data_IF_560791373482
#
_entry.id   IF_560791373482
#
_cell.length_a   1.000
_cell.length_b   1.000
_cell.length_c   1.000
_cell.angle_alpha   90.00
_cell.angle_beta   90.00
_cell.angle_gamma   90.00
#
_symmetry.space_group_name_H-M   'P 1'
#
loop_
_entity.id
_entity.type
_entity.pdbx_description
1 polymer ?
#
# COMPACT_ATOMS: atom_id res chain seq x y z
N UNK A 1 60.41 45.75 4.81
CA UNK A 1 60.95 45.10 5.94
C UNK A 1 61.06 43.93 6.81
N UNK A 2 62.27 43.41 7.13
CA UNK A 2 62.32 42.13 7.43
C UNK A 2 61.45 41.07 6.85
N UNK A 3 61.67 41.26 5.09
CA UNK A 3 60.94 39.44 5.02
C UNK A 3 59.78 40.14 4.87
N UNK A 4 59.08 40.66 5.10
CA UNK A 4 57.19 40.90 5.83
C UNK A 4 56.99 41.97 4.46
N UNK A 5 55.84 41.76 3.97
CA UNK A 5 55.18 42.51 3.23
C UNK A 5 53.90 43.11 3.94
N UNK A 6 54.25 44.08 3.86
CA UNK A 6 52.94 45.21 4.81
C UNK A 6 51.91 46.41 3.55
N UNK A 7 50.79 46.27 4.13
CA UNK A 7 50.19 47.15 3.10
C UNK A 7 49.99 48.68 4.10
N UNK A 8 50.20 49.35 2.66
CA UNK A 8 50.89 50.66 2.61
C UNK A 8 49.61 51.99 1.90
N UNK A 9 48.70 52.47 2.77
CA UNK A 9 48.10 53.20 2.43
C UNK A 9 48.26 54.50 2.46
N UNK A 10 48.44 55.66 1.20
CA UNK A 10 48.81 57.10 1.38
C UNK A 10 49.90 57.34 2.06
N UNK A 11 51.07 55.97 1.39
CA UNK A 11 52.60 56.38 2.16
C UNK A 11 53.21 55.65 3.40
N UNK A 12 51.75 55.74 4.63
CA UNK A 12 51.69 55.59 5.29
C UNK A 12 51.23 53.54 5.79
N UNK A 13 52.14 53.05 6.71
CA UNK A 13 51.91 51.67 7.24
C UNK A 13 50.40 51.41 7.86
N UNK A 14 49.28 50.86 7.33
CA UNK A 14 47.84 50.72 8.02
C UNK A 14 48.13 49.12 8.38
N UNK A 15 48.15 49.20 9.92
CA UNK A 15 48.25 48.03 10.41
C UNK A 15 47.04 47.73 11.05
N UNK A 16 45.73 48.23 10.58
CA UNK A 16 44.05 47.53 11.02
C UNK A 16 43.62 47.54 9.41
N UNK A 17 44.57 47.01 8.61
CA UNK A 17 43.47 46.87 6.89
C UNK A 17 43.37 45.41 7.11
N UNK A 18 42.32 44.97 6.58
CA UNK A 18 41.99 43.44 6.81
C UNK A 18 41.42 43.26 5.61
N UNK A 19 41.83 42.43 4.66
CA UNK A 19 41.04 42.40 3.09
C UNK A 19 41.67 42.27 1.96
N UNK A 20 41.02 42.55 1.04
CA UNK A 20 42.40 42.14 -0.35
C UNK A 20 42.58 43.17 -1.14
N UNK A 21 43.74 43.09 -1.72
CA UNK A 21 44.73 43.81 -2.10
C UNK A 21 45.28 44.22 -3.46
N UNK A 22 45.61 44.84 -4.67
CA UNK A 22 45.59 44.29 -5.81
C UNK A 22 47.66 44.99 -5.87
N UNK A 23 48.13 44.05 -6.16
CA UNK A 23 50.02 44.63 -6.12
C UNK A 23 50.65 44.09 -7.69
N UNK A 24 51.21 44.55 -8.44
CA UNK A 24 50.94 44.38 -9.61
C UNK A 24 50.34 43.15 -10.47
N UNK A 25 49.34 43.58 -10.42
CA UNK A 25 47.85 42.66 -11.42
C UNK A 25 47.57 41.25 -10.48
N UNK A 26 48.19 40.30 -9.18
CA UNK A 26 48.09 39.84 -8.60
C UNK A 26 47.23 40.47 -7.20
N UNK A 27 45.88 39.70 -6.82
CA UNK A 27 45.43 40.35 -5.56
C UNK A 27 46.13 39.34 -4.27
N UNK A 28 46.19 40.24 -3.17
CA UNK A 28 46.77 39.40 -2.07
C UNK A 28 45.86 39.85 -0.57
N UNK A 29 46.09 38.76 0.34
CA UNK A 29 44.94 38.77 1.56
C UNK A 29 46.15 39.35 2.60
N UNK A 30 45.61 40.53 3.35
CA UNK A 30 45.88 41.55 3.85
C UNK A 30 45.29 41.21 5.32
N UNK A 31 45.79 40.62 6.57
CA UNK A 31 45.60 40.58 7.95
C UNK A 31 46.47 41.01 8.73
N UNK A 32 45.16 42.48 9.28
CA UNK A 32 46.24 43.21 10.14
C UNK A 32 46.92 43.97 9.97
N UNK A 33 47.24 44.54 8.65
CA UNK A 33 48.25 45.03 7.40
C UNK A 33 49.06 44.70 7.20
N UNK A 34 49.66 43.13 7.17
CA UNK A 34 50.32 42.29 7.03
C UNK A 34 49.95 41.09 6.02
N UNK A 35 50.45 40.89 4.74
CA UNK A 35 50.27 40.07 4.15
C UNK A 35 50.35 38.43 4.74
N UNK A 36 49.15 37.94 4.73
CA UNK A 36 49.11 36.64 5.16
C UNK A 36 49.19 35.69 4.06
N UNK A 37 50.08 34.74 4.12
CA UNK A 37 50.49 33.97 3.01
C UNK A 37 49.74 32.16 3.81
N UNK A 38 49.23 32.50 5.10
CA UNK A 38 48.62 31.09 5.52
C UNK A 38 47.32 31.29 5.02
N UNK A 39 46.79 32.21 5.05
CA UNK A 39 45.38 32.65 4.68
C UNK A 39 44.53 31.81 3.46
N UNK A 40 43.85 30.60 3.28
CA UNK A 40 42.86 30.22 2.84
C UNK A 40 41.20 29.99 3.11
N UNK A 41 40.68 30.80 2.06
CA UNK A 41 39.36 30.84 2.39
C UNK A 41 38.32 31.76 1.53
N UNK A 42 37.19 32.26 2.19
CA UNK A 42 36.39 33.00 1.49
C UNK A 42 37.17 34.50 2.04
N UNK A 43 37.20 35.47 1.24
CA UNK A 43 37.34 37.25 2.18
C UNK A 43 36.05 37.96 1.05
N UNK A 44 35.74 38.82 1.60
CA UNK A 44 34.65 40.00 0.69
C UNK A 44 35.70 40.94 0.32
N UNK A 45 35.62 41.18 -1.07
CA UNK A 45 35.92 42.81 -1.30
C UNK A 45 34.56 43.58 -1.82
N UNK A 46 34.41 44.43 -1.32
CA UNK A 46 33.11 45.78 -1.91
C UNK A 46 31.94 44.55 -1.09
N UNK A 47 31.26 44.05 -2.17
CA UNK A 47 29.79 43.04 -2.38
C UNK A 47 30.02 42.12 -2.64
N UNK A 48 31.04 41.50 -3.45
CA UNK A 48 31.37 40.06 -3.88
C UNK A 48 32.76 39.65 -2.73
N UNK A 49 32.17 38.60 -2.85
CA UNK A 49 33.18 37.34 -2.01
C UNK A 49 33.74 36.52 -2.98
N UNK A 50 35.31 36.29 -2.57
CA UNK A 50 36.31 35.51 -3.46
C UNK A 50 37.16 34.69 -2.67
N UNK A 51 37.62 33.46 -3.12
CA UNK A 51 38.55 32.91 -2.62
C UNK A 51 39.84 32.96 -2.81
N UNK A 52 40.25 33.06 -2.03
CA UNK A 52 41.78 33.24 -1.45
C UNK A 52 42.79 32.15 -1.06
N UNK A 53 43.75 31.69 -2.19
CA UNK A 53 44.13 30.05 -1.49
C UNK A 53 45.94 30.56 -1.10
N UNK A 54 46.09 30.17 0.23
CA UNK A 54 47.89 30.22 0.37
C UNK A 54 47.77 32.18 0.20
N UNK A 55 47.12 32.95 0.56
CA UNK A 55 47.51 34.22 0.24
C UNK A 55 46.84 35.07 -0.19
N UNK A 56 46.80 34.82 -1.77
CA UNK A 56 46.36 34.86 -3.63
C UNK A 56 45.27 34.61 -3.56
N UNK A 57 44.67 35.44 -4.31
CA UNK A 57 43.53 35.24 -4.91
C UNK A 57 43.68 34.03 -5.97
N UNK A 58 42.73 32.84 -5.63
CA UNK A 58 43.06 32.11 -6.97
C UNK A 58 41.53 32.30 -8.22
N UNK A 59 41.49 32.78 -9.19
CA UNK A 59 40.57 32.87 -10.26
C UNK A 59 40.69 31.18 -10.42
N UNK A 60 41.43 30.22 -10.45
CA UNK A 60 41.07 28.89 -11.25
C UNK A 60 40.08 28.14 -10.28
N UNK A 61 40.45 28.50 -8.92
CA UNK A 61 39.74 27.64 -8.12
C UNK A 61 37.96 27.28 -8.29
N UNK A 62 37.05 26.41 -8.48
CA UNK A 62 35.84 25.67 -8.54
C UNK A 62 35.98 24.98 -7.63
N UNK A 63 35.03 24.94 -6.54
CA UNK A 63 34.83 23.72 -5.53
C UNK A 63 34.15 24.46 -4.27
N UNK A 64 33.72 23.52 -2.98
CA UNK A 64 33.56 23.72 -2.12
C UNK A 64 34.61 24.79 -1.35
N UNK A 65 33.98 25.60 -0.16
CA UNK A 65 34.89 25.97 0.58
C UNK A 65 33.80 26.01 2.17
N UNK A 66 34.98 26.05 3.16
CA UNK A 66 34.16 26.30 4.29
C UNK A 66 34.21 27.49 4.90
N UNK A 67 33.08 28.32 5.09
CA UNK A 67 33.30 29.53 5.91
C UNK A 67 32.12 29.96 7.33
N UNK A 68 32.77 29.89 8.61
CA UNK A 68 32.21 29.97 9.68
C UNK A 68 31.25 28.61 9.20
N UNK A 69 31.42 27.76 9.62
CA UNK A 69 30.20 26.29 9.85
C UNK A 69 29.17 25.68 8.32
N UNK A 70 29.09 26.99 7.51
CA UNK A 70 28.92 27.03 6.83
C UNK A 70 29.78 26.70 5.29
N UNK A 71 29.21 25.65 4.26
CA UNK A 71 29.84 25.19 3.06
C UNK A 71 29.59 25.90 1.90
N UNK A 72 29.99 26.75 1.12
CA UNK A 72 30.43 27.44 -0.19
C UNK A 72 30.73 26.75 -1.22
N UNK A 73 29.51 27.09 -2.41
CA UNK A 73 30.27 26.66 -3.56
C UNK A 73 30.85 27.70 -4.59
N UNK A 74 32.19 27.98 -4.62
CA UNK A 74 32.72 28.67 -5.55
C UNK A 74 33.20 28.41 -7.08
N UNK A 75 32.86 29.27 -8.06
CA UNK A 75 33.06 29.45 -9.23
C UNK A 75 34.02 30.27 -10.13
N UNK A 76 35.50 29.68 -10.29
CA UNK A 76 36.23 30.23 -10.47
C UNK A 76 36.60 31.82 -10.08
N UNK A 77 36.84 31.30 -8.36
CA UNK A 77 37.22 32.44 -7.52
C UNK A 77 36.27 33.04 -6.87
N UNK A 78 35.32 33.04 -7.09
CA UNK A 78 33.87 34.21 -6.59
C UNK A 78 32.85 33.11 -6.24
N UNK A 79 32.75 33.59 -5.23
CA UNK A 79 30.93 32.84 -4.61
C UNK A 79 29.98 33.31 -5.20
N UNK A 80 29.09 32.88 -6.01
CA UNK A 80 27.63 33.05 -7.28
C UNK A 80 26.80 32.56 -6.01
N UNK A 81 26.29 34.20 -5.88
CA UNK A 81 24.85 33.65 -5.24
C UNK A 81 23.59 33.26 -6.19
N UNK A 82 23.77 33.52 -7.33
CA UNK A 82 22.75 33.20 -8.08
C UNK A 82 22.68 31.61 -8.26
N UNK A 83 23.80 30.83 -8.12
CA UNK A 83 24.02 29.28 -8.62
C UNK A 83 23.34 28.46 -7.73
N UNK A 84 22.53 27.56 -8.54
CA UNK A 84 21.66 26.92 -7.93
C UNK A 84 21.75 25.46 -8.60
N UNK A 85 22.20 24.55 -8.12
CA UNK A 85 22.65 23.71 -9.09
C UNK A 85 22.95 21.53 -8.76
N UNK A 86 23.57 20.85 -9.14
CA UNK A 86 24.33 19.74 -8.61
C UNK A 86 25.62 19.98 -8.97
N UNK A 87 26.42 19.86 -8.09
CA UNK A 87 27.40 19.74 -8.42
C UNK A 87 28.78 18.67 -7.91
N UNK A 88 29.35 18.17 -8.65
CA UNK A 88 30.28 16.72 -8.22
C UNK A 88 31.32 17.00 -7.58
N UNK A 89 30.92 16.65 -6.39
CA UNK A 89 32.30 16.98 -5.91
C UNK A 89 32.76 15.38 -4.77
N UNK A 90 34.50 15.09 -4.95
CA UNK A 90 34.50 14.17 -4.02
C UNK A 90 33.81 12.41 -4.21
N UNK A 91 33.53 12.33 -5.39
CA UNK A 91 32.63 11.27 -5.72
C UNK A 91 31.36 11.63 -5.51
N UNK A 92 30.44 12.70 -5.12
CA UNK A 92 29.48 12.79 -4.89
C UNK A 92 28.61 13.99 -5.45
N UNK A 93 27.35 13.57 -5.90
CA UNK A 93 26.58 15.27 -6.17
C UNK A 93 25.79 15.74 -5.24
N UNK A 94 26.00 17.18 -4.84
CA UNK A 94 25.80 17.66 -3.69
C UNK A 94 24.63 18.65 -4.81
N UNK A 95 23.84 19.26 -4.10
CA UNK A 95 22.50 20.00 -4.04
C UNK A 95 22.92 21.56 -3.65
N UNK A 96 23.78 22.48 -4.17
CA UNK A 96 23.48 24.05 -3.97
C UNK A 96 22.81 24.69 -4.38
N UNK A 97 21.98 25.56 -3.33
CA UNK A 97 20.96 26.69 -3.83
C UNK A 97 22.00 28.04 -2.94
N UNK A 98 21.61 28.53 -4.13
CA UNK A 98 22.25 30.47 -4.09
C UNK A 98 23.30 30.49 -3.16
N UNK A 99 24.56 29.32 -4.07
CA UNK A 99 25.88 29.69 -3.73
C UNK A 99 26.52 28.75 -2.60
N UNK A 100 24.95 28.05 -1.72
CA UNK A 100 25.30 27.57 -0.45
C UNK A 100 24.79 25.84 -0.66
N UNK A 101 25.86 25.35 0.25
CA UNK A 101 25.61 23.55 0.36
C UNK A 101 24.00 23.66 0.49
N UNK A 102 22.99 22.92 0.55
CA UNK A 102 21.60 22.70 0.99
C UNK A 102 21.78 21.30 1.27
N UNK A 103 22.22 20.83 2.90
CA UNK A 103 21.89 19.73 3.26
C UNK A 103 20.88 18.95 3.53
N UNK A 104 19.88 19.94 3.60
CA UNK A 104 18.48 19.91 3.83
C UNK A 104 17.06 19.88 2.87
N UNK A 105 18.00 20.12 1.88
CA UNK A 105 16.90 19.90 0.67
C UNK A 105 16.54 18.51 0.28
N UNK A 106 15.33 18.04 0.13
CA UNK A 106 14.82 17.06 -0.51
C UNK A 106 13.63 17.41 -1.53
N UNK A 107 14.04 16.46 -2.96
CA UNK A 107 12.76 16.69 -4.06
C UNK A 107 13.58 16.24 -5.27
N UNK A 108 12.95 17.18 -6.13
CA UNK A 108 13.25 16.97 -7.63
C UNK A 108 14.26 18.47 -7.85
N UNK A 109 15.51 18.25 -8.47
CA UNK A 109 15.80 19.54 -9.16
C UNK A 109 16.65 18.86 -10.50
N UNK A 110 17.10 19.70 -11.19
CA UNK A 110 16.90 20.03 -12.85
C UNK A 110 18.78 20.08 -13.02
N UNK A 111 19.08 19.66 -13.77
CA UNK A 111 20.67 19.43 -14.01
C UNK A 111 20.62 19.12 -15.89
N UNK A 112 21.26 19.83 -16.46
CA UNK A 112 21.38 19.94 -17.84
C UNK A 112 20.32 19.46 -18.56
N UNK A 113 18.59 19.62 -18.66
CA UNK A 113 17.58 19.59 -18.84
C UNK A 113 16.73 18.00 -18.03
N UNK A 114 17.60 17.41 -17.64
CA UNK A 114 17.42 15.74 -16.92
C UNK A 114 16.48 16.29 -15.32
N UNK A 115 15.84 15.81 -14.51
CA UNK A 115 15.47 16.03 -13.54
C UNK A 115 15.98 14.81 -12.59
N UNK A 116 16.44 15.13 -11.25
CA UNK A 116 17.37 14.08 -10.76
C UNK A 116 16.52 14.65 -8.93
N UNK A 117 16.31 13.33 -8.41
CA UNK A 117 16.17 13.64 -6.71
C UNK A 117 17.07 13.35 -5.86
N UNK A 118 17.06 14.35 -4.88
CA UNK A 118 17.95 14.67 -4.14
C UNK A 118 17.34 14.61 -2.89
N UNK A 119 17.59 14.07 -2.05
CA UNK A 119 17.73 13.98 -0.60
C UNK A 119 18.86 13.80 0.24
N UNK A 120 18.41 15.01 1.34
CA UNK A 120 19.28 15.51 2.37
C UNK A 120 20.52 16.07 1.51
N UNK A 121 20.76 16.74 0.33
CA UNK A 121 21.26 17.78 -0.29
C UNK A 121 21.74 16.77 -1.26
N UNK A 122 21.90 15.50 -0.90
CA UNK A 122 22.66 14.48 -1.41
C UNK A 122 22.09 13.90 -2.98
N UNK A 123 22.31 13.74 -3.92
CA UNK A 123 21.43 13.25 -5.37
C UNK A 123 21.27 11.53 -4.65
N UNK A 124 20.14 10.69 -4.65
CA UNK A 124 19.54 9.26 -4.23
C UNK A 124 19.40 8.79 -5.27
N UNK A 125 20.89 8.05 -5.77
CA UNK A 125 20.33 7.51 -7.22
C UNK A 125 19.46 5.63 -6.77
N UNK A 126 19.54 5.26 -5.89
CA UNK A 126 18.74 4.29 -5.33
C UNK A 126 17.13 4.44 -5.13
N UNK A 127 16.73 6.00 -5.29
CA UNK A 127 15.42 6.28 -4.87
C UNK A 127 14.16 6.10 -6.01
N UNK A 128 13.35 5.25 -5.67
CA UNK A 128 11.92 4.62 -6.44
C UNK A 128 10.84 4.88 -5.46
N UNK A 129 9.97 5.72 -6.56
CA UNK A 129 8.84 5.89 -6.01
C UNK A 129 8.26 7.12 -6.60
N UNK A 130 7.08 8.06 -6.08
CA UNK A 130 6.63 9.19 -6.22
C UNK A 130 7.54 10.33 -5.24
N UNK A 131 7.43 11.56 -6.14
CA UNK A 131 7.88 12.29 -5.20
C UNK A 131 7.23 13.98 -5.83
N UNK A 132 6.59 14.92 -4.64
CA UNK A 132 6.01 15.63 -4.85
C UNK A 132 6.72 17.07 -5.27
N UNK A 133 6.48 17.63 -6.20
CA UNK A 133 7.14 18.86 -6.97
C UNK A 133 5.93 20.00 -7.23
N UNK A 134 6.17 21.02 -6.55
CA UNK A 134 4.81 21.89 -6.15
C UNK A 134 3.35 21.77 -6.66
N UNK A 135 2.92 20.21 -5.43
CA UNK A 135 1.65 19.76 -5.90
C UNK A 135 1.31 18.83 -6.69
N UNK A 136 2.60 18.75 -7.80
CA UNK A 136 2.24 17.38 -8.55
C UNK A 136 3.11 16.37 -8.08
N UNK A 137 3.02 15.00 -8.43
CA UNK A 137 3.68 13.61 -7.80
C UNK A 137 4.14 13.34 -9.18
N UNK A 138 5.69 13.33 -9.29
CA UNK A 138 6.39 12.73 -10.30
C UNK A 138 6.68 11.36 -9.92
N UNK A 139 7.00 10.43 -11.46
CA UNK A 139 7.48 9.07 -10.65
C UNK A 139 8.88 9.50 -10.94
N UNK A 140 9.80 8.52 -10.33
CA UNK A 140 11.32 8.95 -10.11
C UNK A 140 11.91 7.03 -10.27
N UNK A 141 12.28 6.92 -10.85
CA UNK A 141 13.59 5.97 -11.12
C UNK A 141 14.84 5.98 -11.22
N UNK A 142 15.50 5.34 -10.01
CA UNK A 142 16.90 5.23 -9.92
C UNK A 142 17.20 6.16 -9.82
N UNK A 143 16.80 7.39 -9.22
CA UNK A 143 17.10 9.01 -8.33
C UNK A 143 16.80 9.78 -10.24
N UNK A 144 16.00 9.41 -10.77
CA UNK A 144 15.95 10.30 -12.25
C UNK A 144 14.58 10.00 -12.40
N UNK A 145 13.76 10.98 -12.24
CA UNK A 145 12.21 11.45 -13.15
C UNK A 145 12.24 10.68 -14.35
N UNK A 146 11.50 10.17 -14.31
CA UNK A 146 11.22 8.45 -16.02
C UNK A 146 10.07 9.29 -16.68
N UNK A 147 10.05 10.24 -17.89
CA UNK A 147 9.00 10.61 -18.85
C UNK A 147 8.32 9.67 -19.27
N UNK A 148 9.45 8.27 -19.36
CA UNK A 148 8.74 6.92 -20.27
C UNK A 148 7.77 6.28 -19.35
N UNK A 149 7.57 6.19 -17.96
CA UNK A 149 6.76 5.68 -17.46
C UNK A 149 5.22 5.88 -17.43
N UNK A 150 4.26 5.19 -17.74
CA UNK A 150 2.88 4.98 -17.28
C UNK A 150 2.57 4.07 -16.82
N UNK A 151 1.50 4.05 -16.16
CA UNK A 151 0.83 2.70 -15.43
C UNK A 151 0.76 3.50 -14.01
N UNK A 152 0.28 1.67 -12.98
CA UNK A 152 0.09 1.77 -11.43
C UNK A 152 1.36 2.10 -10.52
N UNK A 153 1.36 3.26 -9.57
CA UNK A 153 2.98 3.00 -8.63
C UNK A 153 1.67 3.10 -6.84
N UNK A 154 2.33 1.99 -6.33
CA UNK A 154 2.19 2.40 -4.88
C UNK A 154 3.05 4.00 -4.43
N UNK A 155 2.18 4.57 -3.55
CA UNK A 155 3.24 5.15 -2.86
C UNK A 155 3.47 4.58 -1.91
N UNK A 156 5.20 4.79 -1.86
CA UNK A 156 6.21 4.43 -0.30
C UNK A 156 5.52 4.87 1.24
N UNK A 157 5.44 5.95 0.99
CA UNK A 157 5.02 6.78 2.37
C UNK A 157 3.82 6.34 2.92
N UNK A 158 2.93 5.75 1.73
CA UNK A 158 1.20 5.31 2.39
C UNK A 158 0.82 4.37 1.14
N UNK A 159 1.56 2.94 2.04
CA UNK A 159 0.81 2.09 0.81
C UNK A 159 -0.37 1.92 0.57
N UNK A 160 -1.33 2.56 1.15
CA UNK A 160 -2.57 2.14 1.30
C UNK A 160 -3.11 3.52 -0.23
N UNK A 161 -2.18 3.93 -0.82
CA UNK A 161 -2.60 4.91 -2.06
C UNK A 161 -1.69 4.37 -2.95
N UNK A 162 -2.67 3.88 -3.91
CA UNK A 162 -2.11 3.57 -5.33
C UNK A 162 -2.24 4.56 -6.43
N UNK A 163 -1.49 5.28 -7.11
CA UNK A 163 -1.65 6.19 -8.09
C UNK A 163 -1.49 5.44 -9.29
N UNK A 164 -2.46 6.74 -10.64
CA UNK A 164 -1.53 6.23 -12.20
C UNK A 164 -1.41 7.32 -12.30
N UNK A 165 0.10 6.85 -12.95
CA UNK A 165 1.17 7.79 -13.72
C UNK A 165 0.77 7.46 -15.24
N UNK A 166 1.22 8.92 -15.47
CA UNK A 166 1.14 9.10 -17.07
C UNK A 166 2.24 10.11 -17.79
N UNK A 167 2.99 9.60 -18.43
CA UNK A 167 4.55 10.29 -18.58
C UNK A 167 5.43 10.65 -17.53
N UNK A 168 5.31 9.54 -16.56
CA UNK A 168 6.19 9.89 -15.68
C UNK A 168 5.12 11.36 -14.27
N UNK A 169 4.24 11.39 -14.62
CA UNK A 169 3.58 12.38 -13.64
C UNK A 169 2.18 11.47 -12.72
N UNK A 170 1.59 11.54 -12.01
CA UNK A 170 0.06 11.63 -11.76
C UNK A 170 -0.58 11.80 -12.61
N UNK A 171 -1.25 11.58 -12.91
CA UNK A 171 -2.75 11.82 -13.81
C UNK A 171 -3.90 11.91 -13.06
N UNK A 172 -3.86 13.39 -12.35
CA UNK A 172 -4.98 13.82 -11.40
C UNK A 172 -6.50 14.07 -12.21
N UNK A 173 -6.82 13.77 -13.66
CA UNK A 173 -8.12 14.02 -14.51
C UNK A 173 -8.75 12.38 -14.69
N UNK A 174 -8.17 11.53 -14.44
CA UNK A 174 -8.32 10.66 -14.54
C UNK A 174 -9.48 9.81 -13.26
N UNK A 175 -10.39 9.67 -13.68
CA UNK A 175 -12.00 9.13 -12.81
C UNK A 175 -12.59 7.94 -14.07
N UNK A 176 -12.85 6.83 -12.92
CA UNK A 176 -13.59 5.82 -13.00
C UNK A 176 -13.18 4.35 -13.47
N UNK A 177 -13.89 3.78 -13.86
CA UNK A 177 -13.03 2.23 -13.85
C UNK A 177 -11.68 2.11 -14.55
N UNK A 178 -10.79 1.43 -14.22
CA UNK A 178 -9.46 1.23 -15.17
C UNK A 178 -8.84 0.09 -14.76
N UNK A 179 -8.02 -0.79 -16.09
CA UNK A 179 -7.27 -1.91 -15.82
C UNK A 179 -6.23 -1.81 -14.93
N UNK A 180 -6.07 -2.26 -13.81
CA UNK A 180 -5.01 -2.51 -12.83
C UNK A 180 -3.62 -3.23 -13.18
N UNK A 181 -4.39 -4.88 -13.21
CA UNK A 181 -3.32 -5.64 -13.85
C UNK A 181 -4.04 -6.78 -14.49
N UNK A 182 -4.03 -7.40 -15.96
CA UNK A 182 -4.39 -8.61 -15.99
C UNK A 182 -6.50 -8.44 -16.17
N UNK A 183 -6.63 -9.01 -15.70
CA UNK A 183 -8.25 -8.92 -15.58
C UNK A 183 -8.74 -8.52 -14.18
N UNK A 184 -7.55 -7.64 -13.47
CA UNK A 184 -8.06 -6.72 -12.16
C UNK A 184 -8.27 -5.04 -12.47
N UNK A 185 -9.60 -4.75 -11.96
CA UNK A 185 -10.05 -3.31 -12.50
C UNK A 185 -10.07 -2.51 -11.47
N UNK A 186 -9.31 -1.07 -11.60
CA UNK A 186 -10.02 -0.58 -10.37
C UNK A 186 -10.72 0.64 -9.94
N UNK A 187 -11.11 1.65 -9.11
CA UNK A 187 -11.77 2.65 -9.42
C UNK A 187 -10.78 3.70 -9.19
N UNK A 188 -10.94 4.65 -10.16
CA UNK A 188 -9.90 5.74 -9.97
C UNK A 188 -11.06 6.82 -9.58
N UNK A 189 -10.56 8.24 -8.49
CA UNK A 189 -10.95 9.36 -8.41
C UNK A 189 -9.68 10.63 -8.04
N UNK A 190 -9.22 10.79 -9.01
CA UNK A 190 -8.55 11.68 -9.16
C UNK A 190 -7.20 11.53 -9.74
N UNK A 191 -7.12 10.38 -10.26
CA UNK A 191 -5.63 9.64 -10.28
C UNK A 191 -5.37 8.50 -9.43
N UNK A 192 -6.16 8.30 -8.08
CA UNK A 192 -5.71 7.47 -7.00
C UNK A 192 -7.12 6.68 -7.13
N UNK A 193 -6.48 5.40 -6.67
CA UNK A 193 -7.94 3.98 -6.51
C UNK A 193 -8.33 4.32 -5.38
N UNK A 194 -9.65 4.49 -5.48
CA UNK A 194 -10.43 4.74 -3.99
C UNK A 194 -11.46 3.37 -3.35
N UNK A 195 -10.31 3.50 -2.59
CA UNK A 195 -10.20 1.74 -1.69
C UNK A 195 -11.69 2.06 -0.54
N UNK A 196 -12.10 3.07 -0.77
CA UNK A 196 -13.35 3.19 0.04
C UNK A 196 -14.50 3.05 -0.74
N UNK A 197 -14.46 3.14 -2.10
CA UNK A 197 -15.76 2.23 -3.03
C UNK A 197 -16.08 1.04 -2.55
N UNK A 198 -17.25 0.39 -2.19
CA UNK A 198 -17.48 -0.73 -2.13
C UNK A 198 -19.45 -0.25 -2.49
N UNK A 199 -19.48 -1.23 -3.94
CA UNK A 199 -20.78 -1.35 -4.27
C UNK A 199 -20.92 -1.24 -6.01
N UNK A 200 -22.47 -0.99 -6.38
CA UNK A 200 -22.28 -1.05 -7.70
C UNK A 200 -22.15 0.01 -8.50
N UNK A 201 -21.17 -0.17 -9.74
CA UNK A 201 -20.39 0.71 -10.87
C UNK A 201 -21.47 0.65 -12.35
N UNK A 202 -21.50 1.63 -12.78
CA UNK A 202 -21.96 1.62 -13.96
C UNK A 202 -20.54 1.74 -15.42
N UNK A 203 -20.24 0.99 -15.74
CA UNK A 203 -19.38 1.10 -16.68
C UNK A 203 -19.65 0.88 -18.28
N UNK A 204 -20.22 1.45 -19.14
CA UNK A 204 -20.37 1.30 -20.09
C UNK A 204 -21.57 0.69 -20.17
N UNK A 205 -22.31 0.71 -19.58
CA UNK A 205 -24.09 -0.15 -19.53
C UNK A 205 -23.88 -1.32 -19.00
N UNK A 206 -22.88 -2.13 -18.75
CA UNK A 206 -22.70 -2.94 -17.37
C UNK A 206 -22.50 -2.37 -15.72
N UNK A 207 -22.79 -3.22 -14.94
CA UNK A 207 -22.56 -3.05 -13.97
C UNK A 207 -21.79 -4.19 -12.81
N UNK A 208 -20.46 -3.69 -12.63
CA UNK A 208 -20.17 -4.05 -12.09
C UNK A 208 -20.21 -4.32 -10.39
N UNK A 209 -19.42 -4.96 -9.58
CA UNK A 209 -19.49 -4.79 -7.90
C UNK A 209 -17.75 -4.59 -7.79
N UNK A 210 -17.71 -3.28 -7.31
CA UNK A 210 -16.63 -3.10 -6.84
C UNK A 210 -16.79 -3.36 -5.05
N UNK A 211 -15.67 -4.11 -4.46
CA UNK A 211 -14.95 -4.26 -2.95
C UNK A 211 -13.60 -3.37 -2.99
N UNK A 212 -14.00 -2.40 -1.66
CA UNK A 212 -12.12 -1.72 -1.56
C UNK A 212 -11.66 -1.17 -2.92
N UNK A 213 -12.44 -0.44 -4.02
CA UNK A 213 -11.85 -0.17 -4.85
C UNK A 213 -11.73 -0.92 -5.86
N UNK A 214 -11.69 -2.41 -6.01
CA UNK A 214 -11.04 -2.83 -7.31
C UNK A 214 -12.50 -4.14 -7.28
N UNK A 215 -12.89 -4.63 -8.55
CA UNK A 215 -13.85 -5.16 -9.02
C UNK A 215 -13.54 -6.71 -8.70
N UNK A 216 -14.45 -6.99 -7.63
CA UNK A 216 -14.84 -7.90 -7.24
C UNK A 216 -15.04 -9.36 -8.31
N UNK A 217 -14.72 -10.06 -8.84
CA UNK A 217 -14.81 -10.87 -9.89
C UNK A 217 -15.76 -12.09 -8.90
N UNK A 218 -15.28 -12.43 -7.93
CA UNK A 218 -15.75 -13.95 -7.24
C UNK A 218 -17.05 -13.50 -6.51
N UNK A 219 -17.48 -11.69 -6.32
CA UNK A 219 -18.70 -11.49 -5.85
C UNK A 219 -19.66 -12.26 -6.22
N UNK A 220 -21.16 -13.11 -5.27
CA UNK A 220 -21.89 -13.42 -5.52
C UNK A 220 -23.11 -13.28 -4.53
N UNK A 221 -23.92 -12.82 -4.65
CA UNK A 221 -24.88 -12.58 -3.70
C UNK A 221 -25.57 -11.14 -4.23
N UNK A 222 -26.60 -10.53 -3.25
CA UNK A 222 -26.71 -9.58 -3.30
C UNK A 222 -26.40 -7.98 -2.26
N UNK A 223 -26.53 -7.23 -3.38
CA UNK A 223 -25.71 -5.48 -3.03
C UNK A 223 -27.08 -4.52 -2.92
N UNK A 224 -26.91 -3.60 -1.88
CA UNK A 224 -27.58 -2.12 -2.26
C UNK A 224 -27.17 -1.57 -2.96
N UNK A 225 -27.78 -0.60 -3.77
CA UNK A 225 -27.61 0.41 -4.75
C UNK A 225 -28.90 1.63 -4.51
N UNK A 226 -28.61 2.75 -3.82
CA UNK A 226 -29.49 3.51 -3.24
C UNK A 226 -31.09 2.68 -3.11
N UNK A 227 -31.09 2.30 -2.10
CA UNK A 227 -31.82 1.45 -1.38
C UNK A 227 -32.88 0.87 -1.61
N UNK A 228 -32.42 -0.04 -3.28
CA UNK A 228 -32.80 -1.14 -3.89
C UNK A 228 -31.60 -1.92 -3.65
N UNK A 229 -31.97 -4.02 -3.36
CA UNK A 229 -30.90 -4.59 -3.41
C UNK A 229 -30.87 -5.21 -5.27
N UNK A 230 -29.99 -5.91 -5.61
CA UNK A 230 -29.62 -6.29 -6.62
C UNK A 230 -28.79 -7.32 -7.01
N UNK A 231 -29.50 -8.27 -7.33
CA UNK A 231 -28.57 -9.60 -7.41
C UNK A 231 -27.10 -9.80 -8.28
N UNK A 232 -25.96 -10.03 -7.81
CA UNK A 232 -24.32 -9.69 -8.21
C UNK A 232 -24.39 -11.40 -8.65
N UNK A 233 -23.63 -11.68 -9.81
CA UNK A 233 -23.18 -13.05 -10.09
C UNK A 233 -22.00 -12.68 -10.63
N UNK A 234 -21.09 -13.63 -10.17
CA UNK A 234 -19.56 -13.18 -10.63
C UNK A 234 -19.21 -12.12 -10.61
N UNK A 235 -19.49 -10.96 -9.90
CA UNK A 235 -18.84 -9.56 -9.55
C UNK A 235 -19.55 -8.73 -10.85
N UNK A 236 -21.04 -9.10 -11.44
CA UNK A 236 -22.02 -8.60 -12.76
C UNK A 236 -23.17 -8.26 -12.30
N UNK A 237 -23.95 -7.46 -12.28
CA UNK A 237 -25.48 -7.33 -12.47
C UNK A 237 -25.80 -8.19 -13.29
N UNK A 238 -26.73 -9.48 -12.97
CA UNK A 238 -27.29 -10.17 -14.42
C UNK A 238 -28.95 -9.97 -13.84
N UNK A 239 -29.41 -9.10 -15.13
CA UNK A 239 -30.84 -8.90 -14.86
C UNK A 239 -31.31 -9.53 -15.77
N UNK A 240 -31.01 -10.83 -15.89
CA UNK A 240 -31.39 -11.96 -16.61
C UNK A 240 -32.37 -13.26 -15.28
N UNK A 241 -31.11 -12.64 -13.81
CA UNK A 241 -30.89 -13.78 -12.91
C UNK A 241 -32.43 -13.79 -12.11
N UNK A 242 -32.70 -14.82 -12.29
CA UNK A 242 -33.89 -15.25 -11.04
C UNK A 242 -33.71 -15.90 -10.37
N UNK A 243 -33.98 -16.12 -8.74
CA UNK A 243 -33.20 -17.07 -7.90
C UNK A 243 -33.08 -16.87 -6.25
N UNK A 244 -32.59 -17.46 -5.80
CA UNK A 244 -31.85 -17.16 -4.29
C UNK A 244 -30.87 -16.91 -4.76
N UNK A 245 -30.69 -16.00 -3.80
CA UNK A 245 -28.70 -15.01 -3.50
C UNK A 245 -29.07 -14.60 -2.26
N UNK A 246 -27.42 -15.13 -1.67
CA UNK A 246 -27.05 -14.49 -0.21
C UNK A 246 -26.73 -13.15 -0.08
N UNK A 247 -27.37 -12.44 1.09
CA UNK A 247 -27.00 -11.52 1.64
C UNK A 247 -27.08 -11.63 3.10
N UNK A 248 -25.97 -11.03 3.93
CA UNK A 248 -25.58 -11.56 5.34
C UNK A 248 -25.94 -13.22 5.27
N UNK A 249 -26.23 -13.19 6.70
CA UNK A 249 -26.93 -14.57 7.25
C UNK A 249 -28.12 -14.98 6.32
N UNK A 250 -28.80 -14.30 5.77
CA UNK A 250 -30.29 -15.09 4.82
C UNK A 250 -29.69 -15.05 2.98
N UNK A 251 -31.33 -15.52 3.07
CA UNK A 251 -31.29 -15.64 1.36
C UNK A 251 -32.35 -15.39 0.95
N UNK A 252 -31.89 -14.76 -0.01
CA UNK A 252 -33.10 -13.48 -0.59
C UNK A 252 -33.71 -13.95 -2.31
N UNK A 253 -35.00 -13.67 -2.45
CA UNK A 253 -35.15 -13.82 -4.18
C UNK A 253 -35.44 -12.92 -5.00
N UNK A 254 -34.31 -12.94 -5.61
CA UNK A 254 -34.27 -12.45 -6.49
C UNK A 254 -34.96 -12.77 -7.97
N UNK A 255 -35.87 -11.47 -8.57
CA UNK A 255 -36.42 -11.61 -9.75
C UNK A 255 -35.77 -10.24 -10.80
N UNK A 256 -35.54 -10.80 -12.09
CA UNK A 256 -34.58 -10.29 -13.31
C UNK A 256 -33.81 -9.25 -12.27
N UNK A 257 -32.91 -9.64 -11.77
CA UNK A 257 -31.74 -8.93 -10.96
C UNK A 257 -32.40 -7.95 -9.73
N UNK A 258 -33.39 -8.29 -9.60
CA UNK A 258 -33.54 -7.31 -8.16
C UNK A 258 -34.58 -8.20 -7.00
N UNK A 259 -34.38 -7.68 -6.19
CA UNK A 259 -34.87 -8.17 -5.09
C UNK A 259 -36.41 -8.33 -4.66
N UNK A 260 -37.14 -9.47 -5.09
CA UNK A 260 -38.25 -9.67 -4.95
C UNK A 260 -38.98 -9.58 -4.10
N UNK A 261 -39.44 -8.88 -3.17
CA UNK A 261 -40.31 -8.95 -1.50
C UNK A 261 -41.57 -9.46 -2.03
N UNK A 262 -42.17 -9.41 -3.20
CA UNK A 262 -43.66 -10.32 -2.96
C UNK A 262 -43.45 -11.76 -3.37
N UNK A 263 -41.86 -12.37 -3.44
CA UNK A 263 -42.15 -13.77 -3.38
C UNK A 263 -42.46 -14.47 -2.21
N UNK A 264 -43.54 -15.60 -2.57
CA UNK A 264 -43.51 -16.46 -1.73
C UNK A 264 -43.95 -18.01 -1.93
N UNK A 265 -42.78 -19.18 -1.48
CA UNK A 265 -42.76 -20.15 -2.39
C UNK A 265 -41.45 -20.48 -1.95
N UNK A 266 -41.03 -21.79 -2.95
CA UNK A 266 -39.88 -22.90 -2.70
C UNK A 266 -39.37 -22.00 -4.17
N UNK A 267 -37.92 -21.87 -3.58
CA UNK A 267 -36.60 -22.00 -4.98
C UNK A 267 -35.28 -22.41 -4.44
N UNK A 268 -34.67 -22.52 -5.11
CA UNK A 268 -33.59 -24.01 -5.40
C UNK A 268 -31.95 -22.33 -4.76
N UNK A 269 -31.30 -22.98 -3.78
CA UNK A 269 -30.11 -22.19 -3.81
C UNK A 269 -28.64 -23.29 -3.94
N UNK A 270 -27.01 -22.30 -5.13
CA UNK A 270 -26.79 -23.20 -5.58
C UNK A 270 -26.31 -24.41 -5.67
N UNK A 271 -26.82 -24.78 -4.36
CA UNK A 271 -26.20 -26.60 -4.73
C UNK A 271 -27.36 -27.55 -4.39
N UNK A 272 -28.65 -27.22 -5.36
CA UNK A 272 -29.62 -28.26 -5.38
C UNK A 272 -30.94 -27.88 -4.20
N UNK A 273 -30.09 -27.20 -3.15
CA UNK A 273 -30.90 -27.48 -1.89
C UNK A 273 -31.96 -26.11 -1.98
N UNK A 274 -33.15 -26.81 -1.79
CA UNK A 274 -34.53 -26.29 -2.08
C UNK A 274 -34.58 -25.50 -0.65
N UNK A 275 -35.12 -24.01 -0.31
CA UNK A 275 -35.71 -23.22 0.67
C UNK A 275 -37.07 -22.61 0.19
N UNK A 276 -37.51 -22.31 1.78
CA UNK A 276 -38.70 -21.81 1.99
C UNK A 276 -38.86 -20.40 2.19
N UNK A 277 -39.53 -19.33 0.90
CA UNK A 277 -39.49 -18.18 1.25
C UNK A 277 -40.63 -17.54 1.59
N UNK A 278 -40.35 -16.30 2.69
CA UNK A 278 -41.40 -16.14 2.89
C UNK A 278 -41.29 -13.95 2.65
N UNK A 279 -41.98 -13.23 1.94
CA UNK A 279 -41.56 -12.08 1.82
C UNK A 279 -40.72 -11.85 1.20
N UNK A 280 -39.83 -12.96 -0.04
CA UNK A 280 -38.35 -12.64 -0.28
C UNK A 280 -37.64 -13.05 0.65
N UNK A 281 -37.91 -13.43 1.41
CA UNK A 281 -36.62 -13.72 2.46
C UNK A 281 -36.85 -15.24 2.81
N UNK A 282 -35.73 -15.91 3.10
CA UNK A 282 -35.64 -17.43 3.17
C UNK A 282 -36.23 -17.68 4.72
N UNK A 283 -36.98 -18.41 5.29
CA UNK A 283 -37.77 -19.11 6.52
C UNK A 283 -36.77 -19.93 7.08
N UNK A 284 -36.12 -20.66 6.25
CA UNK A 284 -35.35 -22.19 6.99
C UNK A 284 -33.51 -22.22 6.39
N UNK A 285 -33.56 -21.02 6.00
CA UNK A 285 -31.58 -20.82 5.73
C UNK A 285 -31.39 -20.30 7.08
N UNK A 286 -30.18 -21.11 7.71
CA UNK A 286 -29.48 -20.13 8.68
C UNK A 286 -27.88 -20.21 7.88
N UNK A 287 -27.68 -19.18 7.26
CA UNK A 287 -26.18 -18.94 6.92
C UNK A 287 -24.74 -19.25 7.86
N UNK A 288 -25.28 -19.09 9.26
CA UNK A 288 -24.63 -19.19 10.22
C UNK A 288 -24.24 -20.74 10.71
N UNK A 289 -24.88 -21.49 10.45
CA UNK A 289 -24.66 -23.12 10.48
C UNK A 289 -23.74 -23.65 9.08
N UNK A 290 -24.14 -22.58 7.73
CA UNK A 290 -23.98 -22.65 6.09
C UNK A 290 -22.03 -22.51 6.39
N UNK A 291 -21.73 -21.19 6.80
CA UNK A 291 -20.64 -20.92 7.25
C UNK A 291 -19.55 -21.85 7.92
N UNK A 292 -20.21 -22.19 9.13
CA UNK A 292 -19.42 -23.17 9.99
C UNK A 292 -19.50 -24.32 9.17
N UNK A 293 -20.36 -24.94 8.71
CA UNK A 293 -20.42 -26.43 7.84
C UNK A 293 -19.50 -25.96 7.06
N UNK A 294 -18.75 -25.20 6.22
CA UNK A 294 -17.87 -24.90 5.17
C UNK A 294 -16.70 -24.90 5.57
N UNK A 295 -16.48 -24.69 6.47
CA UNK A 295 -14.95 -24.19 7.91
C UNK A 295 -14.82 -25.89 7.76
N UNK A 296 -15.60 -26.63 8.52
CA UNK A 296 -15.25 -27.71 8.87
C UNK A 296 -15.14 -28.43 8.19
N UNK A 297 -15.69 -28.33 6.59
CA UNK A 297 -15.52 -28.89 5.59
C UNK A 297 -13.81 -28.92 5.28
N UNK A 298 -13.20 -27.67 5.27
CA UNK A 298 -11.97 -27.58 4.81
C UNK A 298 -11.10 -27.88 6.06
N UNK A 299 -11.47 -28.29 7.34
CA UNK A 299 -10.87 -28.51 7.89
C UNK A 299 -10.47 -30.18 8.08
N UNK A 300 -11.47 -30.87 7.30
CA UNK A 300 -11.81 -32.12 7.52
C UNK A 300 -10.82 -32.28 6.17
N UNK A 301 -11.21 -32.13 4.76
CA UNK A 301 -10.17 -32.04 3.48
C UNK A 301 -8.78 -31.84 4.12
N UNK A 302 -8.22 -30.91 5.03
CA UNK A 302 -7.27 -30.62 5.47
C UNK A 302 -6.51 -31.58 6.14
N UNK A 303 -7.18 -32.50 6.76
CA UNK A 303 -6.77 -33.55 7.51
C UNK A 303 -6.59 -34.88 7.25
N UNK A 304 -7.52 -35.00 6.21
CA UNK A 304 -7.63 -36.57 5.65
C UNK A 304 -6.43 -36.70 4.48
N UNK A 305 -5.29 -35.59 4.41
CA UNK A 305 -4.35 -35.47 3.41
C UNK A 305 -3.84 -36.54 2.26
N UNK A 306 -5.30 -36.52 1.72
CA UNK A 306 -5.44 -37.17 0.61
C UNK A 306 -5.79 -36.30 -0.61
N UNK A 307 -6.22 -36.88 -2.38
CA UNK A 307 -6.42 -36.84 -2.96
C UNK A 307 -8.01 -37.37 -3.25
N UNK A 308 -8.73 -37.32 -1.62
CA UNK A 308 -10.11 -37.53 -1.00
C UNK A 308 -11.26 -36.50 -1.67
N UNK A 309 -12.62 -37.14 -1.79
CA UNK A 309 -13.67 -35.93 -2.08
C UNK A 309 -14.36 -35.53 -0.95
N UNK A 310 -14.36 -34.99 -0.44
CA UNK A 310 -15.34 -34.56 0.23
C UNK A 310 -16.72 -33.61 0.20
N UNK A 311 -17.92 -34.31 0.66
CA UNK A 311 -19.74 -33.73 0.34
C UNK A 311 -20.11 -33.67 1.80
N UNK A 312 -20.33 -31.91 1.98
CA UNK A 312 -21.71 -32.10 2.90
C UNK A 312 -22.69 -32.44 2.96
N UNK A 313 -23.49 -33.76 3.25
CA UNK A 313 -24.45 -34.03 3.15
C UNK A 313 -25.53 -33.32 4.12
N UNK A 314 -25.32 -32.80 5.46
CA UNK A 314 -26.10 -32.08 6.05
C UNK A 314 -25.10 -31.50 7.14
N UNK A 315 -26.06 -30.20 7.82
CA UNK A 315 -25.43 -29.17 8.94
C UNK A 315 -26.70 -28.51 9.65
N UNK A 316 -26.40 -28.95 10.93
CA UNK A 316 -27.43 -28.81 11.67
C UNK A 316 -26.92 -27.86 12.67
N UNK A 317 -27.15 -26.95 13.16
CA UNK A 317 -27.05 -25.76 14.09
C UNK A 317 -27.51 -26.75 15.73
N UNK A 318 -26.48 -26.85 17.05
CA UNK A 318 -26.93 -27.34 17.61
C UNK A 318 -26.76 -25.80 19.11
N UNK A 319 -27.69 -25.57 19.17
CA UNK A 319 -27.98 -23.88 20.00
C UNK A 319 -27.58 -24.42 21.74
N UNK A 320 -27.83 -25.39 22.05
CA UNK A 320 -27.57 -25.69 23.31
C UNK A 320 -26.57 -26.58 23.34
N UNK A 321 -25.55 -26.55 22.78
CA UNK A 321 -24.29 -26.88 22.89
C UNK A 321 -23.43 -25.99 23.74
N UNK A 322 -22.84 -26.07 24.99
CA UNK A 322 -21.93 -24.99 25.40
C UNK A 322 -22.84 -23.66 25.08
N UNK A 323 -22.12 -22.45 26.15
CA UNK A 323 -22.54 -20.78 26.31
C UNK A 323 -22.57 -20.42 24.53
N UNK A 324 -22.28 -20.87 24.17
CA UNK A 324 -22.38 -20.60 22.33
C UNK A 324 -22.92 -20.78 21.48
N UNK A 325 -23.40 -22.37 21.90
CA UNK A 325 -23.72 -23.12 20.57
C UNK A 325 -22.64 -24.06 19.68
N UNK A 326 -23.43 -24.55 18.86
CA UNK A 326 -21.99 -25.14 18.19
C UNK A 326 -23.32 -25.78 16.23
N UNK A 327 -22.44 -26.65 15.63
CA UNK A 327 -22.86 -26.88 14.64
C UNK A 327 -22.70 -28.14 14.20
N UNK A 328 -23.29 -29.16 14.17
CA UNK A 328 -23.37 -31.02 13.61
C UNK A 328 -22.86 -30.67 12.41
N UNK A 329 -22.07 -31.22 11.79
CA UNK A 329 -22.07 -31.43 10.08
C UNK A 329 -21.53 -32.76 9.88
N UNK A 330 -22.35 -33.41 8.70
CA UNK A 330 -22.47 -34.51 8.32
C UNK A 330 -21.62 -35.02 7.24
N UNK A 331 -20.89 -35.18 6.65
CA UNK A 331 -20.03 -35.94 5.40
C UNK A 331 -19.92 -36.76 4.67
N UNK A 332 -19.58 -36.96 3.18
CA UNK A 332 -19.54 -38.00 2.67
C UNK A 332 -17.97 -38.03 2.09
N UNK A 333 -17.04 -38.91 2.79
CA UNK A 333 -15.98 -39.50 2.43
C UNK A 333 -15.83 -39.94 1.60
N UNK A 334 -15.45 -39.72 0.20
CA UNK A 334 -14.74 -40.77 -0.57
C UNK A 334 -13.44 -41.20 -1.17
N UNK A 335 -12.51 -41.90 -0.82
CA UNK A 335 -11.33 -42.07 -0.97
C UNK A 335 -11.11 -42.76 -2.44
N UNK A 336 -9.29 -42.13 -2.98
CA UNK A 336 -8.81 -42.84 -3.86
C UNK A 336 -9.06 -44.43 -4.24
N UNK A 337 -9.06 -44.96 -3.16
CA UNK A 337 -9.48 -46.60 -3.11
C UNK A 337 -10.86 -47.02 -4.16
N UNK A 338 -11.63 -46.23 -3.77
CA UNK A 338 -13.21 -46.05 -4.42
C UNK A 338 -13.98 -46.77 -3.26
N UNK A 339 -13.43 -46.66 -1.77
CA UNK A 339 -14.34 -46.54 -0.66
C UNK A 339 -15.34 -45.28 -0.33
N UNK A 340 -16.18 -45.10 0.59
CA UNK A 340 -16.93 -44.20 0.92
C UNK A 340 -17.06 -44.50 2.27
N UNK A 341 -16.45 -43.32 3.38
CA UNK A 341 -17.15 -43.11 4.76
C UNK A 341 -18.34 -42.22 4.56
N UNK A 342 -19.06 -42.16 5.99
CA UNK A 342 -20.22 -41.32 6.57
C UNK A 342 -19.47 -40.40 7.74
N UNK A 343 -19.16 -39.69 7.74
CA UNK A 343 -18.86 -39.26 9.49
C UNK A 343 -19.63 -37.58 9.77
N UNK A 344 -19.57 -37.47 10.89
CA UNK A 344 -20.70 -36.42 11.84
C UNK A 344 -19.62 -35.59 13.20
N UNK A 345 -18.88 -34.55 12.14
CA UNK A 345 -18.06 -33.48 13.34
C UNK A 345 -19.09 -32.72 13.76
N UNK A 346 -18.34 -32.08 14.72
CA UNK A 346 -19.25 -31.17 15.65
C UNK A 346 -17.88 -30.38 15.60
N UNK A 347 -18.55 -29.13 15.63
CA UNK A 347 -18.06 -28.03 15.69
C UNK A 347 -18.37 -26.72 16.63
N UNK A 348 -17.84 -26.68 17.59
CA UNK A 348 -18.32 -25.74 19.07
C UNK A 348 -17.52 -24.41 19.00
N UNK A 349 -17.99 -23.43 19.44
CA UNK A 349 -17.85 -22.03 20.10
C UNK A 349 -16.91 -22.03 20.85
N UNK A 350 -16.12 -21.54 21.19
CA UNK A 350 -15.09 -21.39 22.71
C UNK A 350 -15.08 -19.98 22.44
N UNK A 351 -15.25 -18.98 23.16
CA UNK A 351 -14.48 -17.50 23.63
C UNK A 351 -15.38 -16.63 22.38
N UNK A 352 -16.73 -16.62 21.62
CA UNK A 352 -17.24 -15.50 20.87
C UNK A 352 -18.73 -14.68 22.07
N UNK A 353 -18.43 -13.75 21.79
CA UNK A 353 -19.49 -13.32 22.65
C UNK A 353 -20.62 -12.82 21.98
N UNK A 354 -20.37 -13.23 20.69
CA UNK A 354 -21.73 -13.33 19.98
C UNK A 354 -22.32 -14.60 18.82
N UNK A 355 -23.25 -14.85 18.38
CA UNK A 355 -23.09 -15.39 17.54
C UNK A 355 -22.90 -15.60 15.95
N UNK A 356 -22.09 -14.72 15.92
CA UNK A 356 -21.42 -13.85 14.24
C UNK A 356 -19.77 -14.40 14.36
N UNK A 357 -19.57 -15.73 14.23
CA UNK A 357 -18.36 -16.13 14.21
C UNK A 357 -17.72 -16.19 12.53
N UNK A 358 -18.39 -16.48 11.54
CA UNK A 358 -17.99 -16.48 10.24
C UNK A 358 -18.66 -15.53 9.57
N UNK A 359 -17.76 -14.91 8.81
CA UNK A 359 -18.08 -13.69 7.58
C UNK A 359 -18.20 -12.30 8.35
N UNK A 360 -17.60 -12.43 9.48
CA UNK A 360 -18.08 -10.58 10.03
C UNK A 360 -16.57 -10.75 10.70
N UNK A 361 -15.81 -9.32 9.89
CA UNK A 361 -14.17 -8.38 10.27
C UNK A 361 -14.21 -8.54 11.73
N UNK A 362 -15.18 -8.04 12.14
CA UNK A 362 -15.29 -7.01 13.11
C UNK A 362 -15.04 -7.34 14.54
N UNK A 363 -15.70 -8.54 14.82
CA UNK A 363 -16.30 -8.94 16.06
C UNK A 363 -15.61 -10.56 16.45
N UNK A 364 -14.56 -10.80 15.99
CA UNK A 364 -14.13 -12.43 16.07
C UNK A 364 -13.23 -11.69 16.73
N UNK A 365 -13.05 -11.58 18.03
CA UNK A 365 -11.98 -11.78 19.59
C UNK A 365 -11.30 -12.60 19.23
N UNK A 366 -10.25 -13.12 20.19
CA UNK A 366 -9.40 -13.99 20.10
C UNK A 366 -10.20 -15.48 20.44
N UNK A 367 -10.89 -15.42 19.59
CA UNK A 367 -11.84 -16.79 19.94
C UNK A 367 -10.97 -18.00 19.03
N UNK A 368 -11.54 -18.96 19.05
CA UNK A 368 -10.83 -20.53 18.47
C UNK A 368 -12.39 -21.25 18.43
N UNK A 369 -12.55 -22.09 17.03
CA UNK A 369 -13.05 -23.06 16.36
C UNK A 369 -12.80 -23.77 17.04
N UNK A 370 -13.45 -25.16 17.91
CA UNK A 370 -13.00 -26.43 18.23
C UNK A 370 -14.21 -27.00 17.09
N UNK A 371 -13.21 -28.18 16.74
CA UNK A 371 -14.05 -29.21 15.59
C UNK A 371 -13.97 -30.69 16.08
N UNK A 372 -14.84 -31.07 17.10
CA UNK A 372 -14.42 -32.52 17.36
C UNK A 372 -15.46 -33.36 16.72
N UNK A 373 -14.59 -34.76 15.94
CA UNK A 373 -15.15 -35.85 15.51
C UNK A 373 -16.41 -36.82 15.95
N UNK A 374 -17.22 -37.09 15.46
CA UNK A 374 -18.40 -38.30 16.23
C UNK A 374 -18.81 -39.21 15.22
N UNK A 375 -18.25 -40.59 15.75
CA UNK A 375 -18.02 -41.71 15.24
C UNK A 375 -20.07 -42.85 15.82
N UNK A 376 -20.15 -43.15 14.85
CA UNK A 376 -21.48 -43.76 15.36
C UNK A 376 -22.73 -43.34 16.36
N UNK A 377 -22.66 -42.17 16.57
CA UNK A 377 -23.81 -41.84 17.50
C UNK A 377 -23.10 -41.04 18.64
N UNK A 378 -21.99 -41.89 18.73
CA UNK A 378 -21.56 -41.38 20.24
C UNK A 378 -20.30 -40.05 19.96
N UNK A 379 -19.98 -39.28 20.98
CA UNK A 379 -19.50 -38.18 20.97
C UNK A 379 -17.61 -38.62 21.48
N UNK A 380 -16.97 -39.37 20.62
CA UNK A 380 -15.59 -39.42 21.03
C UNK A 380 -14.72 -38.23 20.93
N UNK A 381 -13.98 -37.87 21.72
CA UNK A 381 -12.92 -36.75 21.84
C UNK A 381 -11.93 -36.67 21.29
N UNK A 382 -11.93 -37.33 20.17
CA UNK A 382 -10.29 -38.21 19.56
C UNK A 382 -9.39 -36.62 18.83
N UNK A 383 -9.98 -35.60 18.15
CA UNK A 383 -9.48 -34.75 17.43
C UNK A 383 -10.15 -33.28 17.32
N UNK A 384 -9.72 -32.87 18.62
CA UNK A 384 -10.11 -30.99 18.97
C UNK A 384 -9.14 -30.30 17.66
N UNK A 385 -9.45 -29.44 16.77
CA UNK A 385 -8.57 -28.68 15.96
C UNK A 385 -9.23 -27.23 16.36
N UNK A 386 -8.24 -26.41 17.13
CA UNK A 386 -8.00 -25.27 16.78
C UNK A 386 -8.11 -24.43 16.19
N UNK A 387 -9.28 -23.38 15.58
CA UNK A 387 -8.35 -22.18 14.63
C UNK A 387 -8.73 -20.84 15.30
N UNK A 388 -7.38 -20.11 15.09
CA UNK A 388 -7.26 -18.89 14.96
C UNK A 388 -8.24 -18.15 14.58
N UNK A 389 -7.96 -16.49 14.76
CA UNK A 389 -8.94 -15.77 14.00
C UNK A 389 -8.39 -15.71 13.15
N UNK A 390 -6.72 -15.30 13.00
CA UNK A 390 -6.28 -15.47 11.61
C UNK A 390 -6.41 -16.20 10.81
N UNK A 391 -6.67 -17.72 10.80
CA UNK A 391 -7.13 -18.73 10.18
C UNK A 391 -8.84 -18.47 9.53
N UNK A 392 -9.42 -18.00 10.67
CA UNK A 392 -10.69 -17.71 9.46
C UNK A 392 -11.05 -16.97 8.74
N UNK A 393 -10.30 -15.36 9.22
CA UNK A 393 -9.63 -14.20 8.11
C UNK A 393 -9.62 -14.89 6.64
N UNK A 394 -8.28 -15.24 7.26
CA UNK A 394 -7.49 -16.33 5.68
C UNK A 394 -8.22 -16.98 4.84
N UNK A 395 -9.21 -17.74 5.12
CA UNK A 395 -10.57 -18.63 4.72
C UNK A 395 -11.44 -17.79 3.85
N UNK A 396 -12.17 -16.42 4.33
CA UNK A 396 -12.67 -15.37 3.82
C UNK A 396 -12.68 -14.61 2.62
N UNK A 397 -11.19 -14.43 3.10
CA UNK A 397 -10.20 -13.49 1.81
C UNK A 397 -9.12 -14.41 0.66
N UNK A 398 -9.39 -15.65 0.58
CA UNK A 398 -8.72 -17.15 -0.27
C UNK A 398 -7.69 -16.71 -0.35
N UNK A 399 -7.21 -15.86 0.74
CA UNK A 399 -5.32 -15.78 1.18
C UNK A 399 -4.89 -17.02 1.51
N UNK A 400 -4.55 -18.42 1.08
CA UNK A 400 -3.84 -19.15 0.71
C UNK A 400 -4.23 -20.13 2.22
N UNK A 401 -5.36 -21.58 1.38
CA UNK A 401 -5.87 -22.39 2.86
C UNK A 401 -4.35 -23.40 3.16
N UNK A 402 -3.19 -23.25 3.19
CA UNK A 402 -2.10 -24.01 3.74
C UNK A 402 -2.02 -23.44 5.04
N UNK A 403 -2.71 -22.05 5.84
CA UNK A 403 -2.34 -21.76 6.89
C UNK A 403 -3.42 -22.82 7.95
N UNK A 404 -4.17 -23.07 7.61
CA UNK A 404 -5.21 -23.95 8.72
C UNK A 404 -4.40 -25.47 9.42
N UNK A 405 -3.59 -25.58 7.94
CA UNK A 405 -2.80 -26.22 8.79
C UNK A 405 -1.80 -26.56 10.00
N UNK A 406 -1.84 -25.50 10.02
CA UNK A 406 -0.86 -25.36 11.57
C UNK A 406 -1.78 -25.09 12.71
N UNK A 407 -2.78 -25.15 12.88
CA UNK A 407 -3.90 -25.17 13.69
C UNK A 407 -3.20 -26.33 14.62
N UNK A 408 -2.46 -26.03 16.25
CA UNK A 408 -2.20 -26.91 16.69
C UNK A 408 -3.52 -27.61 17.31
N UNK A 409 -3.32 -29.09 17.44
CA UNK A 409 -3.75 -30.30 18.49
C UNK A 409 -3.76 -29.70 19.70
N UNK A 410 -4.78 -29.15 20.32
CA UNK A 410 -4.89 -29.06 21.76
C UNK A 410 -5.38 -30.67 22.38
#
# INVERSE_FOLDING_TARGET
VDDVWHYVENGVYSNDYTGLTKYYGTWYYVEDGVLNWDYTGLTKYYDTWYYVENGELNWNYTGPTEYYGTTYYVIKGILDWDYSSLVYVDNVWHYVEKGVYSNDYTGLTKYYGTWYYVEDGVLNWEFLGLTDYYGTLYYVKDGVLDWGFSGFVIDIDDVDNIYYVENGAVDRSLNGLYNYYGNNWCYLVDGLVDSSYNGLFNYYGTWYYLENGFLNWNYYGLTNYYGTYYGVEGGILDWNFSGALRYGTSLYYVRNGVFDSSFNGEAEYCTGKIYNFKDGVSVDYDGYVADAAQLVKLIVYCELNDDTEVEILSAQGLPDLGPYGGVAVTFSIKHNDGTEDYRTYIATKSYFETPKFLGVRENIGDGTLFVTERISGDLETENSVGLTLDDVINYFYGINTYYVLNASKA
#
